data_IF_904095228144
#
_entry.id   IF_904095228144
#
_cell.length_a   1.000
_cell.length_b   1.000
_cell.length_c   1.000
_cell.angle_alpha   90.00
_cell.angle_beta   90.00
_cell.angle_gamma   90.00
#
_symmetry.space_group_name_H-M   'P 1'
#
loop_
_entity.id
_entity.type
_entity.pdbx_description
1 polymer ?
#
# COMPACT_ATOMS: atom_id res chain seq x y z
N UNK A 1 16.95 -14.35 -5.43
CA UNK A 1 16.11 -14.71 -5.86
C UNK A 1 15.75 -14.79 -4.00
N UNK A 2 15.52 -13.37 -3.44
CA UNK A 2 15.10 -13.64 -1.92
C UNK A 2 13.66 -14.73 -1.43
N UNK A 3 14.19 -15.25 -0.72
CA UNK A 3 12.62 -15.58 0.02
C UNK A 3 11.56 -14.81 0.58
N UNK A 4 10.50 -15.13 0.26
CA UNK A 4 9.43 -13.84 0.09
C UNK A 4 8.79 -14.39 1.22
N UNK A 5 8.13 -15.76 1.67
CA UNK A 5 8.06 -15.86 2.99
C UNK A 5 8.62 -16.77 3.72
N UNK A 6 8.21 -16.76 5.48
CA UNK A 6 8.97 -17.51 6.38
C UNK A 6 8.71 -18.35 6.09
N UNK A 7 9.01 -19.83 6.53
CA UNK A 7 9.15 -20.76 6.44
C UNK A 7 9.10 -21.23 7.96
N UNK A 8 8.03 -21.20 8.72
CA UNK A 8 7.45 -21.76 10.11
C UNK A 8 6.26 -22.17 10.62
N UNK A 9 6.08 -23.04 11.90
CA UNK A 9 4.33 -23.35 11.82
C UNK A 9 3.56 -22.29 12.06
N UNK A 10 4.51 -21.00 12.48
CA UNK A 10 3.86 -19.55 12.75
C UNK A 10 3.21 -18.84 11.54
N UNK A 11 3.59 -19.65 10.56
CA UNK A 11 3.28 -18.98 9.17
C UNK A 11 1.67 -19.58 8.65
N UNK A 12 1.41 -20.27 9.22
CA UNK A 12 -0.30 -20.49 8.78
C UNK A 12 -0.87 -20.16 9.80
N UNK A 13 -0.88 -19.93 10.97
CA UNK A 13 -1.51 -18.84 12.20
C UNK A 13 -1.90 -17.56 11.84
N UNK A 14 -0.33 -17.12 11.32
CA UNK A 14 -0.46 -15.38 10.56
C UNK A 14 -1.00 -15.09 9.55
N UNK A 15 -1.23 -16.51 8.36
CA UNK A 15 -2.16 -16.61 7.06
C UNK A 15 -3.92 -16.63 7.69
N UNK A 16 -3.73 -17.30 8.72
CA UNK A 16 -5.46 -17.68 8.98
C UNK A 16 -5.77 -16.65 9.66
N UNK A 17 -5.07 -16.05 10.29
CA UNK A 17 -5.65 -14.26 10.83
C UNK A 17 -5.81 -13.09 9.83
N UNK A 18 -5.10 -13.32 9.13
CA UNK A 18 -4.84 -12.28 8.08
C UNK A 18 -6.75 -13.03 7.00
N UNK A 19 -6.54 -13.93 6.87
CA UNK A 19 -7.46 -14.76 6.27
C UNK A 19 -9.67 -14.00 6.66
N UNK A 20 -9.85 -14.39 7.97
CA UNK A 20 -10.28 -14.15 8.55
C UNK A 20 -10.88 -12.99 8.24
N UNK A 21 -10.03 -11.71 7.94
CA UNK A 21 -10.44 -9.68 7.84
C UNK A 21 -10.38 -9.90 6.42
N UNK A 22 -10.13 -10.67 5.59
CA UNK A 22 -9.61 -10.47 3.78
C UNK A 22 -10.99 -9.60 3.14
N UNK A 23 -12.31 -9.86 3.67
CA UNK A 23 -13.79 -9.24 3.49
C UNK A 23 -13.84 -7.96 3.70
N UNK A 24 -12.99 -7.30 4.75
CA UNK A 24 -13.21 -6.11 4.97
C UNK A 24 -11.87 -5.27 3.78
N UNK A 25 -10.83 -6.09 3.78
CA UNK A 25 -9.68 -5.73 3.37
C UNK A 25 -9.89 -5.34 1.37
N UNK A 26 -10.42 -6.59 1.34
CA UNK A 26 -10.42 -7.44 -0.37
C UNK A 26 -11.88 -7.07 -0.59
N UNK A 27 -12.65 -5.86 -0.12
CA UNK A 27 -14.26 -5.93 -0.66
C UNK A 27 -15.07 -6.20 -2.00
N UNK A 28 -13.73 -6.15 -3.13
CA UNK A 28 -14.18 -6.22 -4.43
C UNK A 28 -13.38 -7.33 -5.51
N UNK A 29 -12.79 -8.00 -4.29
CA UNK A 29 -11.68 -9.73 -4.65
C UNK A 29 -12.26 -10.86 -4.25
N UNK A 30 -12.23 -12.24 -4.96
CA UNK A 30 -12.60 -13.41 -4.51
C UNK A 30 -11.51 -13.73 -3.45
N UNK A 31 -11.61 -13.27 -2.25
CA UNK A 31 -10.45 -13.77 -1.53
C UNK A 31 -10.13 -15.31 -1.42
N UNK A 32 -11.20 -15.93 -2.23
CA UNK A 32 -10.64 -17.65 -1.94
C UNK A 32 -9.49 -18.01 -2.65
N UNK A 33 -9.16 -17.16 -3.57
CA UNK A 33 -8.15 -16.95 -4.30
C UNK A 33 -7.26 -16.52 -4.04
N UNK A 34 -6.75 -15.85 -3.30
CA UNK A 34 -5.84 -14.79 -3.04
C UNK A 34 -4.50 -15.35 -2.37
N UNK A 35 -3.72 -16.02 -3.43
CA UNK A 35 -2.15 -17.18 -2.65
C UNK A 35 -1.19 -15.28 -2.41
N UNK A 36 -0.78 -16.24 -1.07
CA UNK A 36 0.03 -15.11 -0.35
C UNK A 36 1.34 -14.67 -1.24
N UNK A 37 1.96 -15.71 -1.97
CA UNK A 37 3.18 -15.54 -2.91
C UNK A 37 2.54 -14.50 -4.12
N UNK A 38 2.10 -15.03 -4.78
CA UNK A 38 1.38 -14.45 -6.40
C UNK A 38 1.02 -12.66 -5.76
N UNK A 39 0.39 -12.55 -4.65
CA UNK A 39 -0.65 -11.68 -4.70
C UNK A 39 -0.01 -10.82 -3.34
N UNK A 40 1.00 -11.16 -3.19
CA UNK A 40 2.15 -10.63 -1.96
C UNK A 40 2.20 -8.93 -2.09
N UNK A 41 2.29 -8.46 -2.99
CA UNK A 41 2.27 -7.05 -3.48
C UNK A 41 1.05 -6.01 -3.10
N UNK A 42 -0.36 -6.53 -3.48
CA UNK A 42 -1.44 -6.53 -3.23
C UNK A 42 -1.66 -6.44 -1.85
N UNK A 43 -1.83 -7.96 -1.11
CA UNK A 43 -1.40 -7.95 0.28
C UNK A 43 -0.90 -6.73 1.33
N UNK A 44 0.55 -7.07 0.78
CA UNK A 44 0.90 -6.26 1.56
C UNK A 44 0.44 -4.84 1.83
N UNK A 45 0.20 -4.16 0.66
CA UNK A 45 -0.46 -2.69 0.01
C UNK A 45 -1.99 -2.72 0.94
N UNK A 46 -2.49 -3.45 1.05
CA UNK A 46 -4.14 -3.37 1.45
C UNK A 46 -4.16 -3.50 3.18
N UNK A 47 -3.06 -4.64 4.08
CA UNK A 47 -2.97 -4.70 5.38
C UNK A 47 -2.30 -3.45 5.59
N UNK A 48 -1.47 -2.82 5.06
CA UNK A 48 -0.60 -1.83 6.10
C UNK A 48 -1.83 -0.15 5.71
N UNK A 49 -2.56 -0.34 4.17
CA UNK A 49 -4.15 0.36 4.22
C UNK A 49 -4.65 0.53 5.56
N UNK A 50 -5.31 -0.50 5.39
CA UNK A 50 -6.32 -0.70 6.65
C UNK A 50 -6.38 -1.80 7.98
N UNK A 51 -5.39 -2.43 7.77
CA UNK A 51 -5.15 -3.38 9.08
C UNK A 51 -4.94 -2.81 10.28
N UNK A 52 -5.54 -3.86 10.98
CA UNK A 52 -5.27 -4.08 13.04
C UNK A 52 -3.66 -3.62 13.02
N UNK A 53 -3.71 -3.23 14.18
CA UNK A 53 -1.99 -3.92 14.69
C UNK A 53 -1.54 -5.14 14.42
N UNK A 54 -3.01 -6.07 15.19
CA UNK A 54 -2.68 -7.45 14.99
C UNK A 54 -2.38 -8.22 13.82
N UNK A 55 -2.88 -7.76 12.61
CA UNK A 55 -2.92 -7.95 11.24
C UNK A 55 -1.59 -7.61 10.50
N UNK A 56 -1.61 -6.21 11.14
CA UNK A 56 -0.09 -5.38 10.81
C UNK A 56 1.50 -6.79 11.27
N UNK A 57 0.88 -7.08 12.47
CA UNK A 57 2.33 -8.16 13.33
C UNK A 57 2.08 -9.34 12.59
N UNK A 58 1.02 -10.10 12.21
CA UNK A 58 0.93 -10.93 11.28
C UNK A 58 1.74 -10.85 9.55
N UNK A 59 0.88 -9.97 9.10
CA UNK A 59 1.99 -9.45 8.13
C UNK A 59 3.28 -9.74 8.48
N UNK A 60 4.52 -8.74 8.99
CA UNK A 60 5.17 -9.39 9.15
C UNK A 60 5.90 -10.44 9.93
N UNK A 61 4.82 -11.71 10.14
CA UNK A 61 5.26 -13.34 10.60
C UNK A 61 5.14 -14.02 9.51
N UNK A 62 4.47 -13.42 8.23
CA UNK A 62 4.17 -13.82 6.88
C UNK A 62 5.78 -13.84 6.09
N UNK A 63 5.74 -12.52 5.89
CA UNK A 63 6.29 -12.19 4.84
C UNK A 63 7.62 -11.63 5.76
N UNK A 64 8.94 -11.95 4.90
CA UNK A 64 10.53 -11.29 5.15
C UNK A 64 10.34 -10.19 5.28
N UNK A 65 10.83 -9.30 5.93
CA UNK A 65 11.45 -7.60 5.89
C UNK A 65 11.65 -7.34 4.97
N UNK A 66 12.69 -7.85 4.17
CA UNK A 66 12.87 -7.11 2.58
C UNK A 66 12.02 -7.58 1.67
N UNK A 67 11.33 -8.59 2.09
CA UNK A 67 10.53 -8.74 0.81
C UNK A 67 9.15 -7.68 1.19
N UNK A 68 8.86 -6.96 2.60
CA UNK A 68 8.14 -5.77 2.52
C UNK A 68 9.24 -4.26 2.25
N UNK A 69 10.36 -4.42 2.50
CA UNK A 69 11.04 -2.75 1.73
C UNK A 69 11.02 -3.20 0.39
N UNK A 70 11.18 -4.51 -0.27
CA UNK A 70 10.71 -4.29 -1.44
C UNK A 70 9.63 -3.74 -2.16
N UNK A 71 8.58 -4.34 -2.00
CA UNK A 71 7.05 -3.62 -1.75
C UNK A 71 7.15 -1.98 -2.00
N UNK A 72 7.51 -1.71 -0.93
CA UNK A 72 7.53 -0.29 -0.72
C UNK A 72 8.69 0.59 -1.39
N UNK A 73 9.88 -0.37 -1.76
CA UNK A 73 10.46 0.61 -2.99
C UNK A 73 9.77 0.71 -4.28
N UNK A 74 8.67 -0.65 -4.78
CA UNK A 74 8.22 -0.60 -5.69
C UNK A 74 6.77 -1.00 -5.90
N UNK A 75 6.36 0.33 -5.52
CA UNK A 75 4.52 0.42 -4.93
C UNK A 75 3.66 0.14 -5.70
N UNK A 76 2.53 -0.46 -5.46
CA UNK A 76 1.61 -0.14 -6.74
C UNK A 76 1.12 1.13 -7.00
N UNK A 77 0.70 1.53 -8.19
CA UNK A 77 0.67 3.08 -8.19
C UNK A 77 -0.34 3.84 -7.84
N UNK A 78 -0.69 5.00 -6.97
CA UNK A 78 -2.22 5.37 -6.82
C UNK A 78 -2.78 4.09 -6.04
N UNK A 79 -2.19 3.66 -5.02
CA UNK A 79 -3.07 2.54 -4.54
C UNK A 79 -2.83 2.74 -2.86
N UNK A 80 -1.51 3.67 -2.66
CA UNK A 80 -1.26 3.63 -0.80
C UNK A 80 -1.75 5.15 -0.56
N UNK A 81 -2.55 4.97 0.60
CA UNK A 81 -2.57 6.22 1.42
C UNK A 81 -1.54 7.06 2.27
N UNK A 82 -1.55 8.48 2.03
CA UNK A 82 0.07 9.37 1.70
C UNK A 82 0.49 9.01 3.24
N UNK A 83 -0.23 9.11 4.14
CA UNK A 83 0.11 9.37 5.81
C UNK A 83 0.50 7.89 5.82
N UNK A 84 0.17 6.41 5.56
CA UNK A 84 -0.15 4.99 5.81
C UNK A 84 1.41 5.16 5.06
N UNK A 85 1.97 5.44 3.90
CA UNK A 85 2.91 4.32 3.00
C UNK A 85 3.89 5.82 3.56
N UNK A 86 4.04 6.53 3.85
CA UNK A 86 5.29 7.24 4.09
C UNK A 86 5.69 6.91 6.11
N UNK A 87 4.67 6.93 7.23
CA UNK A 87 4.78 6.14 7.91
C UNK A 87 6.25 4.33 7.60
N UNK A 88 5.03 3.88 7.12
CA UNK A 88 6.22 2.38 6.39
C UNK A 88 7.32 2.40 5.50
N UNK A 89 7.44 3.96 4.99
CA UNK A 89 8.57 4.08 4.21
C UNK A 89 9.71 4.62 5.37
N UNK A 90 8.86 5.54 6.04
CA UNK A 90 10.38 5.77 7.59
C UNK A 90 10.78 4.65 8.29
N UNK A 91 9.62 3.38 8.69
CA UNK A 91 9.63 2.72 9.62
C UNK A 91 10.91 1.66 8.96
N UNK A 92 10.84 1.75 8.32
CA UNK A 92 11.63 0.51 7.04
C UNK A 92 12.45 0.89 6.56
N UNK A 93 12.71 2.38 6.60
CA UNK A 93 13.77 3.23 6.11
C UNK A 93 14.25 2.85 4.39
N UNK A 94 13.12 2.87 4.02
CA UNK A 94 12.78 3.60 2.49
C UNK A 94 12.45 4.17 1.76
N UNK A 95 13.12 4.94 1.19
CA UNK A 95 12.78 6.60 0.11
C UNK A 95 11.27 6.41 0.05
N UNK A 96 10.34 7.08 0.05
CA UNK A 96 8.90 6.95 -0.84
C UNK A 96 9.24 7.64 -2.05
N UNK A 97 8.16 7.16 -2.44
CA UNK A 97 7.80 6.95 -3.93
C UNK A 97 6.69 7.96 -4.14
N UNK A 98 6.70 9.16 -5.05
CA UNK A 98 5.54 9.51 -5.36
C UNK A 98 3.96 9.03 -5.93
N UNK A 99 4.86 8.33 -6.98
CA UNK A 99 3.82 7.19 -7.78
C UNK A 99 3.16 6.25 -6.84
N UNK A 100 3.19 5.94 -5.90
CA UNK A 100 2.35 5.20 -4.91
C UNK A 100 1.24 5.96 -4.08
N UNK A 101 1.28 7.27 -4.12
CA UNK A 101 0.07 8.32 -3.39
C UNK A 101 -1.20 7.96 -4.13
N UNK A 102 -1.88 7.43 -3.65
CA UNK A 102 -3.52 7.68 -3.86
C UNK A 102 -4.00 9.01 -4.38
N UNK A 103 -3.89 9.75 -5.34
CA UNK A 103 -4.59 11.03 -5.54
C UNK A 103 -5.76 11.79 -4.56
N UNK A 104 -6.59 10.65 -4.29
CA UNK A 104 -7.90 10.73 -4.00
C UNK A 104 -7.93 11.31 -2.61
N UNK A 105 -6.67 10.90 -2.03
CA UNK A 105 -6.94 11.00 -0.53
C UNK A 105 -5.63 12.09 -0.15
N UNK A 106 -4.92 12.64 -1.55
CA UNK A 106 -4.01 13.96 -0.65
C UNK A 106 -5.19 14.77 -1.44
N UNK A 107 -5.48 15.73 -0.39
CA UNK A 107 -6.74 16.65 -0.68
C UNK A 107 -6.43 17.52 -1.61
N UNK A 108 -7.13 17.88 -2.75
CA UNK A 108 -6.73 18.52 -4.15
C UNK A 108 -6.52 19.92 -3.77
N UNK A 109 -4.99 20.56 -3.67
CA UNK A 109 -4.89 21.55 -4.23
C UNK A 109 -5.22 21.46 -6.12
N UNK A 110 -6.51 22.55 -5.63
CA UNK A 110 -7.57 22.50 -6.93
C UNK A 110 -6.12 23.60 -7.42
N UNK A 111 -6.16 23.08 -9.04
CA UNK A 111 -5.32 24.22 -9.89
C UNK A 111 -5.93 25.28 -9.61
N UNK A 112 -5.75 25.94 -8.90
CA UNK A 112 -6.84 27.85 -9.06
C UNK A 112 -6.90 28.26 -10.52
N UNK A 113 -8.61 27.94 -10.27
CA UNK A 113 -8.71 27.96 -11.73
C UNK A 113 -8.90 29.46 -12.17
N UNK A 114 -8.48 30.39 -11.69
CA UNK A 114 -8.13 31.66 -12.13
C UNK A 114 -6.92 31.49 -12.33
N UNK A 115 -5.52 31.00 -12.25
CA UNK A 115 -4.46 30.92 -13.64
C UNK A 115 -4.63 30.48 -14.62
N UNK A 116 -5.50 29.75 -14.49
CA UNK A 116 -6.13 28.97 -15.55
C UNK A 116 -6.84 29.87 -16.77
N UNK A 117 -7.46 30.71 -15.90
CA UNK A 117 -8.74 31.97 -16.32
C UNK A 117 -7.28 33.37 -17.08
N UNK A 118 -6.60 33.68 -16.46
CA UNK A 118 -5.45 34.45 -16.30
C UNK A 118 -4.27 34.35 -17.66
N UNK A 119 -4.34 32.85 -17.85
CA UNK A 119 -3.47 32.92 -19.25
C UNK A 119 -4.55 32.85 -20.42
N UNK A 120 -6.00 32.71 -20.27
CA UNK A 120 -6.85 32.57 -21.58
C UNK A 120 -7.03 34.32 -21.56
N UNK A 121 -6.88 34.88 -20.60
CA UNK A 121 -7.55 36.53 -20.27
C UNK A 121 -6.34 37.85 -20.55
N UNK A 122 -5.48 37.36 -20.75
CA UNK A 122 -3.91 38.32 -20.55
C UNK A 122 -3.90 38.68 -22.47
N UNK A 123 -4.85 39.94 -22.95
CA UNK A 123 -3.98 40.33 -24.10
C UNK A 123 -2.54 40.47 -24.31
N UNK A 124 -2.13 39.90 -25.29
CA UNK A 124 -0.13 40.49 -25.42
C UNK A 124 -0.38 42.23 -25.68
N UNK A 125 -0.29 42.60 -24.52
CA UNK A 125 0.39 44.12 -24.91
C UNK A 125 1.52 44.66 -24.30
#
# INVERSE_FOLDING_TARGET
MTELLKKSKLLQTDQDTLRKNFKRMFWDVDTTRLDFEKHHKTIITQVFNYGSPEEIQALFGIYQKEAIREVLKNPIKGMWFPTTYKAFCNMLDVEPQEKAINRIFTGQKRKNPNKLFAALLWPQI
#
